data_IF_483909033556
#
_entry.id   IF_483909033556
#
_cell.length_a   1.000
_cell.length_b   1.000
_cell.length_c   1.000
_cell.angle_alpha   90.00
_cell.angle_beta   90.00
_cell.angle_gamma   90.00
#
_symmetry.space_group_name_H-M   'P 1'
#
loop_
_entity.id
_entity.type
_entity.pdbx_description
1 polymer ?
#
# COMPACT_ATOMS: atom_id res chain seq x y z
N UNK A 1 6.18 -22.35 2.98
CA UNK A 1 6.74 -21.89 4.36
C UNK A 1 7.33 -20.74 4.92
N UNK A 2 6.46 -19.73 5.08
CA UNK A 2 6.82 -18.19 5.00
C UNK A 2 8.27 -17.72 5.42
N UNK A 3 9.12 -16.88 4.36
CA UNK A 3 10.29 -16.35 4.74
C UNK A 3 9.74 -15.13 5.76
N UNK A 4 10.97 -14.95 6.71
CA UNK A 4 10.76 -13.32 7.74
C UNK A 4 10.07 -12.35 6.58
N UNK A 5 10.81 -12.10 5.54
CA UNK A 5 10.01 -10.68 4.93
C UNK A 5 8.32 -11.28 5.34
N UNK A 6 7.75 -11.71 4.40
CA UNK A 6 6.53 -12.28 3.75
C UNK A 6 5.92 -12.05 5.57
N UNK A 7 6.40 -12.96 6.51
CA UNK A 7 5.91 -12.70 7.84
C UNK A 7 5.58 -11.18 8.35
N UNK A 8 6.52 -10.25 8.37
CA UNK A 8 6.77 -9.12 8.42
C UNK A 8 5.47 -8.34 7.72
N UNK A 9 5.87 -8.52 6.45
CA UNK A 9 4.63 -8.34 5.64
C UNK A 9 3.38 -8.02 5.46
N UNK A 10 2.95 -9.79 5.71
CA UNK A 10 1.52 -10.09 6.38
C UNK A 10 0.99 -9.46 7.46
N UNK A 11 2.13 -9.36 8.93
CA UNK A 11 1.26 -8.35 9.58
C UNK A 11 1.12 -7.29 9.86
N UNK A 12 2.04 -6.38 8.74
CA UNK A 12 1.87 -4.66 8.51
C UNK A 12 0.74 -4.84 7.96
N UNK A 13 0.57 -5.75 6.74
CA UNK A 13 -0.57 -5.25 5.63
C UNK A 13 -1.85 -5.65 6.31
N UNK A 14 -2.05 -6.56 7.09
CA UNK A 14 -3.32 -6.89 8.20
C UNK A 14 -3.41 -6.08 9.28
N UNK A 15 -2.43 -5.11 9.62
CA UNK A 15 -2.56 -4.28 10.82
C UNK A 15 -3.26 -2.73 9.83
N UNK A 16 -2.50 -2.70 8.83
CA UNK A 16 -3.25 -1.51 7.95
C UNK A 16 -4.56 -2.00 7.49
N UNK A 17 -4.72 -3.05 6.64
CA UNK A 17 -6.06 -3.39 5.98
C UNK A 17 -7.26 -4.10 7.24
N UNK A 18 -7.03 -3.53 8.25
CA UNK A 18 -8.14 -3.65 9.61
C UNK A 18 -9.32 -3.30 9.71
N UNK A 19 -8.68 -1.48 9.09
CA UNK A 19 -9.76 -0.43 9.37
C UNK A 19 -10.67 -0.85 7.99
N UNK A 20 -10.44 -1.47 7.04
CA UNK A 20 -11.22 -1.40 5.96
C UNK A 20 -10.68 -0.33 4.65
N UNK A 21 -11.17 -0.68 3.50
CA UNK A 21 -10.20 -0.21 2.04
C UNK A 21 -10.25 1.69 2.36
N UNK A 22 -11.72 2.10 2.76
CA UNK A 22 -12.17 3.11 3.42
C UNK A 22 -11.16 4.00 3.58
N UNK A 23 -11.18 3.85 4.95
CA UNK A 23 -10.14 4.02 6.30
C UNK A 23 -8.71 4.23 5.93
N UNK A 24 -8.29 3.40 5.32
CA UNK A 24 -6.78 3.18 4.53
C UNK A 24 -6.86 4.29 3.29
N UNK A 25 -7.70 4.45 2.51
CA UNK A 25 -7.75 5.54 1.90
C UNK A 25 -7.69 7.09 2.38
N UNK A 26 -8.84 7.46 3.11
CA UNK A 26 -8.90 8.37 3.80
C UNK A 26 -7.45 8.77 4.66
N UNK A 27 -6.85 7.83 5.26
CA UNK A 27 -5.56 8.16 5.99
C UNK A 27 -4.36 8.33 4.95
N UNK A 28 -4.10 7.77 4.10
CA UNK A 28 -2.94 8.01 3.29
C UNK A 28 -3.01 8.92 1.99
N UNK A 29 -4.62 9.19 1.85
CA UNK A 29 -4.76 10.08 1.07
C UNK A 29 -4.41 11.59 1.83
N UNK A 30 -5.03 12.00 3.04
CA UNK A 30 -4.80 12.98 3.79
C UNK A 30 -3.48 13.40 3.90
N UNK A 31 -3.24 12.38 4.80
CA UNK A 31 -1.65 12.46 5.57
C UNK A 31 -0.77 12.64 4.00
N UNK A 32 -0.48 11.68 2.99
CA UNK A 32 0.25 12.11 1.96
C UNK A 32 0.41 13.41 1.34
N UNK A 33 -1.19 13.87 0.59
CA UNK A 33 -1.50 15.07 0.26
C UNK A 33 -0.97 16.08 0.94
N UNK A 34 -0.97 16.08 1.96
CA UNK A 34 -0.34 17.38 2.91
C UNK A 34 1.00 17.12 3.16
N UNK A 35 1.81 16.27 3.12
CA UNK A 35 4.04 16.00 2.86
C UNK A 35 4.13 16.36 1.40
N UNK A 36 3.25 16.28 0.55
CA UNK A 36 3.12 16.27 -0.63
C UNK A 36 3.07 17.77 -0.88
N UNK A 37 2.24 18.52 -0.40
CA UNK A 37 2.14 19.46 -0.79
C UNK A 37 3.40 20.06 -0.28
N UNK A 38 3.55 20.05 0.81
CA UNK A 38 4.81 20.70 1.42
C UNK A 38 6.25 20.59 0.80
N UNK A 39 6.79 19.47 0.12
CA UNK A 39 7.70 19.10 -0.56
C UNK A 39 7.36 19.98 -2.23
N UNK A 40 6.33 19.71 -2.66
CA UNK A 40 6.25 20.37 -3.83
C UNK A 40 6.05 22.15 -3.76
N UNK A 41 5.79 22.63 -2.53
CA UNK A 41 5.84 24.26 -2.26
C UNK A 41 7.26 24.70 -2.08
N UNK A 42 7.98 23.14 -1.33
CA UNK A 42 9.26 24.09 -1.13
C UNK A 42 10.24 24.23 -3.02
N UNK A 43 10.08 22.90 -2.97
CA UNK A 43 10.52 22.73 -4.67
C UNK A 43 10.42 23.71 -5.81
N UNK A 44 8.89 24.31 -5.63
CA UNK A 44 8.03 25.42 -6.45
C UNK A 44 9.04 26.98 -6.03
N UNK A 45 8.96 26.98 -4.32
CA UNK A 45 9.53 28.14 -4.08
C UNK A 45 11.34 28.14 -4.57
N UNK A 46 11.76 27.13 -4.71
CA UNK A 46 13.24 27.25 -5.38
C UNK A 46 13.77 27.64 -6.55
N UNK A 47 12.11 27.43 -7.70
CA UNK A 47 12.91 28.14 -9.14
C UNK A 47 11.83 29.04 -8.86
N UNK A 48 11.28 30.20 -8.10
CA UNK A 48 9.86 31.16 -7.72
C UNK A 48 8.64 30.80 -8.92
N UNK A 49 8.50 29.97 -8.17
CA UNK A 49 7.11 29.67 -8.87
C UNK A 49 5.96 29.49 -8.02
N UNK A 50 6.67 29.65 -6.66
CA UNK A 50 5.56 30.25 -5.26
C UNK A 50 5.53 31.81 -5.24
N UNK A 51 4.51 32.21 -4.75
CA UNK A 51 2.97 31.49 -4.50
C UNK A 51 1.78 31.00 -5.78
N UNK A 52 2.46 31.96 -6.84
CA UNK A 52 1.14 31.59 -7.90
C UNK A 52 1.03 30.35 -8.72
N UNK A 53 1.98 29.15 -8.50
CA UNK A 53 1.15 27.86 -8.38
C UNK A 53 0.76 26.92 -7.56
N UNK A 54 0.50 27.32 -6.12
CA UNK A 54 -0.13 26.90 -5.03
C UNK A 54 -1.71 26.28 -5.44
N UNK A 55 -2.02 26.31 -6.38
CA UNK A 55 -3.52 25.98 -7.13
C UNK A 55 -3.11 24.80 -7.03
N UNK A 56 -2.08 24.52 -8.45
CA UNK A 56 -2.08 23.98 -9.16
C UNK A 56 -0.76 22.69 -8.05
N UNK A 57 -0.21 23.04 -7.14
CA UNK A 57 0.46 22.10 -6.66
C UNK A 57 -0.76 21.38 -5.79
N UNK A 58 -1.76 21.89 -5.04
CA UNK A 58 -2.70 21.31 -4.28
C UNK A 58 -3.35 20.19 -5.34
N UNK A 59 -3.51 20.58 -6.23
CA UNK A 59 -4.46 19.48 -7.11
C UNK A 59 -3.55 18.36 -7.73
N UNK A 60 -1.82 18.73 -7.95
CA UNK A 60 -1.35 17.69 -8.36
C UNK A 60 -0.72 17.02 -7.35
N UNK A 61 -0.81 17.27 -6.15
CA UNK A 61 -0.22 16.70 -4.69
C UNK A 61 -0.94 15.45 -4.55
N UNK A 62 -2.73 16.00 -4.69
CA UNK A 62 -3.91 15.21 -3.89
C UNK A 62 -3.97 13.96 -5.29
N UNK A 63 -3.76 14.56 -6.71
CA UNK A 63 -3.38 13.48 -7.26
C UNK A 63 -3.05 12.41 -7.23
N UNK A 64 -1.28 12.90 -7.68
CA UNK A 64 -0.45 11.68 -7.44
C UNK A 64 -0.38 10.93 -6.04
N UNK A 65 -0.77 11.55 -4.89
CA UNK A 65 -0.52 10.83 -3.80
C UNK A 65 -2.22 9.30 -3.87
N UNK A 66 -3.43 10.67 -4.49
CA UNK A 66 -4.37 9.43 -4.71
C UNK A 66 -4.42 8.36 -5.23
N UNK A 67 -3.24 8.40 -6.52
CA UNK A 67 -3.22 7.13 -7.45
C UNK A 67 -2.15 6.76 -6.91
N UNK A 68 -1.22 6.97 -6.51
CA UNK A 68 -0.37 6.28 -5.50
C UNK A 68 -0.46 5.51 -4.42
N UNK A 69 -1.66 5.29 -3.76
CA UNK A 69 -2.21 4.94 -2.55
C UNK A 69 -3.40 4.33 -3.01
N UNK A 70 -3.90 4.15 -4.28
CA UNK A 70 -5.07 2.99 -4.86
C UNK A 70 -4.50 1.98 -5.65
N UNK A 71 -2.78 2.28 -6.10
CA UNK A 71 -1.93 1.30 -6.52
C UNK A 71 -1.37 0.14 -5.60
N UNK A 72 -0.56 1.35 -4.75
CA UNK A 72 -0.14 0.77 -3.55
C UNK A 72 -1.22 -0.25 -2.83
N UNK A 73 -2.48 0.07 -2.59
CA UNK A 73 -3.42 -1.01 -2.28
C UNK A 73 -3.72 -1.73 -2.85
N UNK A 74 -3.56 -2.26 -4.01
CA UNK A 74 -4.34 -3.08 -5.17
C UNK A 74 -2.74 -3.97 -5.57
N UNK A 75 -1.19 -3.55 -5.36
CA UNK A 75 -0.10 -4.65 -5.21
C UNK A 75 0.29 -5.00 -4.29
N UNK A 76 -0.42 -4.31 -2.92
CA UNK A 76 -0.47 -4.76 -1.23
C UNK A 76 -1.26 -5.71 -1.55
N UNK A 77 -2.31 -6.05 -2.08
CA UNK A 77 -3.66 -6.74 -1.73
C UNK A 77 -3.19 -8.32 -2.65
N UNK A 78 -2.91 -7.89 -3.57
CA UNK A 78 -2.25 -9.42 -4.78
C UNK A 78 -1.11 -9.81 -4.20
N UNK A 79 -0.57 -9.10 -3.38
CA UNK A 79 1.18 -9.63 -3.28
C UNK A 79 0.28 -10.51 -1.75
N UNK A 80 0.21 -9.81 -0.95
CA UNK A 80 -0.97 -10.78 0.43
C UNK A 80 -1.59 -12.01 -0.51
N UNK A 81 -2.82 -11.82 -1.06
CA UNK A 81 -3.63 -12.73 -1.63
C UNK A 81 -2.94 -13.97 -2.09
N UNK A 82 -1.42 -13.73 -2.95
CA UNK A 82 -0.34 -14.94 -3.42
C UNK A 82 0.11 -15.75 -2.30
N UNK A 83 0.56 -14.85 -1.18
CA UNK A 83 0.83 -15.81 0.07
C UNK A 83 0.10 -16.45 0.39
N UNK A 84 -0.98 -16.08 0.48
CA UNK A 84 -1.73 -17.06 1.45
C UNK A 84 -2.52 -18.14 0.39
N UNK A 85 -2.63 -17.73 -0.77
CA UNK A 85 -3.18 -18.53 -1.84
C UNK A 85 -1.74 -19.80 -1.82
N UNK A 86 -0.73 -19.34 -2.05
CA UNK A 86 0.32 -20.30 -2.14
C UNK A 86 0.51 -21.52 -0.27
N UNK A 87 0.85 -20.44 0.47
CA UNK A 87 0.47 -21.37 1.83
C UNK A 87 -0.68 -22.36 2.69
N UNK A 88 -1.85 -22.01 1.43
CA UNK A 88 -2.93 -23.19 1.51
C UNK A 88 -2.87 -24.21 0.86
N UNK A 89 -1.98 -24.28 -0.65
CA UNK A 89 -1.65 -24.74 -1.72
C UNK A 89 -0.35 -26.29 -1.15
N UNK A 90 0.19 -25.29 -0.28
CA UNK A 90 1.44 -26.21 0.16
C UNK A 90 0.89 -27.06 1.60
N UNK A 91 -0.52 -26.54 2.57
CA UNK A 91 -0.92 -27.41 3.29
C UNK A 91 -1.69 -28.25 2.87
N UNK A 92 -2.56 -28.66 1.67
CA UNK A 92 -3.54 -29.54 0.76
C UNK A 92 -2.68 -30.57 0.75
N UNK A 93 -1.39 -29.90 -0.24
CA UNK A 93 -0.52 -30.71 -0.48
C UNK A 93 0.47 -31.89 0.35
N UNK A 94 0.40 -31.33 1.46
CA UNK A 94 1.33 -32.51 2.80
C UNK A 94 0.09 -33.44 3.02
N UNK A 95 -0.81 -32.58 3.38
CA UNK A 95 -2.22 -33.23 4.06
C UNK A 95 -2.56 -34.50 3.09
N UNK A 96 -2.90 -34.43 1.86
CA UNK A 96 -2.67 -35.76 1.16
C UNK A 96 -1.83 -36.48 1.17
N UNK A 97 -0.64 -36.05 0.76
CA UNK A 97 0.46 -36.47 1.12
C UNK A 97 0.94 -37.81 2.58
N UNK A 98 0.69 -36.95 3.27
CA UNK A 98 0.51 -37.85 4.94
C UNK A 98 -0.95 -38.81 4.93
N UNK A 99 -2.10 -38.13 4.51
CA UNK A 99 -3.17 -38.97 4.02
C UNK A 99 -3.13 -40.66 3.34
N UNK A 100 -2.66 -40.29 2.37
CA UNK A 100 -2.44 -41.27 1.16
C UNK A 100 -0.77 -42.43 2.00
N UNK A 101 -0.57 -42.40 2.94
CA UNK A 101 0.39 -43.28 4.15
C UNK A 101 -0.32 -44.41 4.90
N UNK A 102 -1.48 -44.33 4.59
CA UNK A 102 -1.85 -45.27 5.66
C UNK A 102 -3.16 -46.15 4.63
#
# INVERSE_FOLDING_TARGET
MLTASEKRFIKSWEDQRKGGRYKYYLLYIIAGTFVAILILSFLAAMVGGFPSMLKLIIIISFSIVAIATLVSWQLNEKKFKSIIQREIREGIKKDEAEGNGK
#
